data_IF_384786720796
#
_entry.id   IF_384786720796
#
_cell.length_a   1.000
_cell.length_b   1.000
_cell.length_c   1.000
_cell.angle_alpha   90.00
_cell.angle_beta   90.00
_cell.angle_gamma   90.00
#
_symmetry.space_group_name_H-M   'P 1'
#
loop_
_entity.id
_entity.type
_entity.pdbx_description
1 polymer ?
#
# COMPACT_ATOMS: atom_id res chain seq x y z
N UNK A 1 -15.71 -14.46 31.65
CA UNK A 1 -17.63 -14.43 31.41
C UNK A 1 -17.34 -14.79 30.17
N UNK A 2 -18.25 -15.73 29.60
CA UNK A 2 -18.56 -15.74 28.27
C UNK A 2 -19.75 -15.34 27.61
N UNK A 3 -19.70 -14.61 26.52
CA UNK A 3 -20.23 -13.75 26.17
C UNK A 3 -21.87 -14.22 25.48
N UNK A 4 -22.91 -14.23 25.78
CA UNK A 4 -23.75 -15.16 25.28
C UNK A 4 -24.34 -14.40 23.95
N UNK A 5 -24.82 -15.22 23.52
CA UNK A 5 -25.41 -14.10 22.17
C UNK A 5 -26.53 -13.41 22.03
N UNK A 6 -25.91 -12.17 22.71
CA UNK A 6 -27.01 -10.86 22.84
C UNK A 6 -27.15 -10.19 21.14
N UNK A 7 -27.65 -10.38 20.57
CA UNK A 7 -28.09 -9.18 19.13
C UNK A 7 -28.57 -7.71 20.07
N UNK A 8 -27.08 -7.10 20.11
CA UNK A 8 -27.74 -5.79 20.65
C UNK A 8 -27.88 -4.92 19.57
N UNK A 9 -28.96 -3.92 19.59
CA UNK A 9 -29.36 -2.80 18.51
C UNK A 9 -28.01 -1.87 18.14
N UNK A 10 -28.06 -1.29 17.12
CA UNK A 10 -27.45 -0.36 17.02
C UNK A 10 -26.94 0.62 17.83
N UNK A 11 -28.05 1.55 18.39
CA UNK A 11 -27.76 2.35 19.52
C UNK A 11 -27.34 1.54 20.75
N UNK A 12 -27.50 0.64 20.91
CA UNK A 12 -27.15 0.17 22.61
C UNK A 12 -25.78 -0.43 22.35
N UNK A 13 -25.45 -0.87 21.04
CA UNK A 13 -23.56 -0.82 20.87
C UNK A 13 -23.05 0.31 21.14
N UNK A 14 -23.72 1.33 20.66
CA UNK A 14 -22.68 2.92 20.42
C UNK A 14 -22.75 3.33 21.90
N UNK A 15 -23.40 3.28 22.99
CA UNK A 15 -24.29 3.59 24.16
C UNK A 15 -22.88 2.82 24.71
N UNK A 16 -22.66 1.58 24.50
CA UNK A 16 -21.90 0.43 24.98
C UNK A 16 -20.11 1.21 25.22
N UNK A 17 -19.69 1.43 23.84
CA UNK A 17 -18.71 1.47 23.31
C UNK A 17 -18.47 3.02 23.68
N UNK A 18 -19.24 3.81 23.70
CA UNK A 18 -18.80 5.58 24.08
C UNK A 18 -18.96 5.54 26.01
N UNK A 19 -19.66 4.61 26.77
CA UNK A 19 -19.05 3.86 27.90
C UNK A 19 -17.95 3.89 27.98
N UNK A 20 -17.08 2.79 27.31
CA UNK A 20 -15.74 2.39 27.33
C UNK A 20 -16.11 1.11 27.92
N UNK A 21 -17.65 0.58 27.87
CA UNK A 21 -17.72 -0.90 28.21
C UNK A 21 -17.58 -2.16 27.49
N UNK A 22 -17.29 -1.85 25.82
CA UNK A 22 -17.26 -2.78 25.05
C UNK A 22 -15.65 -3.28 24.95
N UNK A 23 -14.83 -3.66 25.26
CA UNK A 23 -13.37 -4.79 25.09
C UNK A 23 -13.33 -5.19 24.11
N UNK A 24 -12.83 -4.75 22.73
CA UNK A 24 -12.58 -5.48 21.08
C UNK A 24 -10.86 -5.73 21.41
N UNK A 25 -10.89 -6.90 22.26
CA UNK A 25 -9.59 -7.16 22.25
C UNK A 25 -9.22 -7.88 20.77
N UNK A 26 -8.65 -7.09 19.76
CA UNK A 26 -8.51 -7.97 18.49
C UNK A 26 -9.39 -7.49 17.50
N UNK A 27 -10.37 -7.03 17.38
CA UNK A 27 -11.67 -6.21 16.27
C UNK A 27 -10.71 -5.02 15.72
N UNK A 28 -10.05 -5.18 14.32
CA UNK A 28 -9.67 -4.43 13.62
C UNK A 28 -10.54 -3.70 12.14
N UNK A 29 -11.14 -2.09 11.79
CA UNK A 29 -11.76 -1.61 11.33
C UNK A 29 -10.95 -1.69 10.21
N UNK A 30 -11.51 -1.39 8.45
CA UNK A 30 -11.01 -0.84 7.68
C UNK A 30 -11.82 0.55 7.14
N UNK A 31 -11.05 1.27 7.13
CA UNK A 31 -11.68 2.62 6.40
C UNK A 31 -10.81 3.28 5.26
N UNK A 32 -12.13 3.95 4.49
CA UNK A 32 -11.59 4.27 3.30
C UNK A 32 -12.08 5.72 2.89
N UNK A 33 -11.82 6.45 2.40
CA UNK A 33 -12.31 8.34 1.66
C UNK A 33 -11.14 8.53 0.31
N UNK A 34 -11.66 9.36 -0.11
CA UNK A 34 -11.24 10.55 -0.89
C UNK A 34 -11.52 9.63 -2.41
N UNK A 35 -11.39 9.69 -3.47
CA UNK A 35 -11.90 8.78 -4.86
C UNK A 35 -12.47 7.92 -5.07
N UNK A 36 -13.97 7.32 -5.09
CA UNK A 36 -14.22 5.91 -5.77
C UNK A 36 -14.38 5.91 -7.16
N UNK A 37 -13.50 5.01 -7.56
CA UNK A 37 -13.92 4.28 -9.11
C UNK A 37 -14.64 2.67 -9.09
N UNK A 38 -15.21 2.81 -9.85
CA UNK A 38 -15.59 1.46 -9.80
C UNK A 38 -15.46 -0.02 -8.88
N UNK A 39 -16.36 1.06 -7.61
CA UNK A 39 -16.48 -0.18 -6.39
C UNK A 39 -15.49 0.09 -5.45
N UNK A 40 -14.29 0.36 -6.14
CA UNK A 40 -13.08 0.36 -5.18
C UNK A 40 -12.93 0.60 -3.90
N UNK A 41 -13.92 1.11 -2.97
CA UNK A 41 -14.44 1.64 -1.69
C UNK A 41 -14.82 0.19 -0.80
N UNK A 42 -15.22 -0.65 -1.43
CA UNK A 42 -16.20 -2.00 -1.37
C UNK A 42 -17.62 -1.87 -0.38
N UNK A 43 -18.25 -0.86 -0.26
CA UNK A 43 -19.13 -0.52 0.60
C UNK A 43 -20.44 -0.65 -0.24
N UNK A 44 -21.00 -1.25 -1.03
CA UNK A 44 -21.79 -1.38 -1.98
C UNK A 44 -22.11 -0.30 -2.13
N UNK A 45 -21.66 0.59 -2.89
CA UNK A 45 -21.56 2.05 -3.72
C UNK A 45 -20.76 1.61 -5.05
N UNK A 46 -21.71 2.27 -6.45
CA UNK A 46 -21.03 2.30 -7.90
C UNK A 46 -20.72 3.44 -7.87
N UNK A 47 -20.46 3.65 -9.14
CA UNK A 47 -20.02 5.09 -9.51
C UNK A 47 -18.76 6.04 -9.29
N UNK A 48 -18.58 6.98 -9.55
CA UNK A 48 -17.68 7.92 -9.10
C UNK A 48 -17.95 8.49 -8.16
N UNK A 49 -17.37 8.50 -6.94
CA UNK A 49 -18.05 8.90 -5.90
C UNK A 49 -16.65 9.44 -5.11
N UNK A 50 -16.83 11.28 -4.37
CA UNK A 50 -15.78 11.57 -3.67
C UNK A 50 -16.30 11.69 -1.88
N UNK A 51 -15.02 11.31 -0.95
CA UNK A 51 -15.70 11.98 0.64
C UNK A 51 -14.72 12.13 1.03
N UNK A 52 -14.44 13.32 1.59
CA UNK A 52 -13.73 13.66 2.55
C UNK A 52 -13.33 13.36 3.81
N UNK A 53 -14.21 12.46 4.01
CA UNK A 53 -14.19 12.13 4.81
C UNK A 53 -14.35 10.56 5.36
N UNK A 54 -13.22 9.92 6.35
CA UNK A 54 -13.14 8.38 6.53
C UNK A 54 -14.73 7.80 6.90
N UNK A 55 -14.88 6.38 5.74
CA UNK A 55 -16.21 5.69 5.86
C UNK A 55 -15.99 4.66 5.96
N UNK A 56 -16.35 3.76 7.10
CA UNK A 56 -15.66 2.55 7.34
C UNK A 56 -16.43 1.37 6.56
N UNK A 57 -15.43 0.42 5.97
CA UNK A 57 -15.49 -0.93 5.48
C UNK A 57 -16.48 -1.74 6.00
N UNK A 58 -17.69 -2.61 5.49
CA UNK A 58 -18.21 -3.20 6.52
C UNK A 58 -17.39 -4.16 6.96
N UNK A 59 -17.23 -4.82 8.35
CA UNK A 59 -16.72 -5.95 8.85
C UNK A 59 -15.19 -5.41 9.38
N UNK A 60 -15.01 -6.44 10.74
CA UNK A 60 -14.19 -5.82 11.76
C UNK A 60 -13.23 -6.90 11.78
N UNK A 61 -12.83 -7.90 10.97
CA UNK A 61 -11.86 -9.25 10.64
C UNK A 61 -11.01 -8.81 9.89
N UNK A 62 -10.88 -7.99 8.66
CA UNK A 62 -9.85 -7.61 7.89
C UNK A 62 -8.65 -7.55 8.91
N UNK A 63 -7.71 -8.61 8.26
CA UNK A 63 -6.23 -8.12 8.73
C UNK A 63 -5.88 -6.55 8.07
N UNK A 64 -4.78 -6.29 8.76
CA UNK A 64 -4.28 -4.82 9.39
C UNK A 64 -2.88 -4.61 8.26
N UNK A 65 -2.42 -5.23 7.75
CA UNK A 65 -1.06 -5.44 7.25
C UNK A 65 -1.34 -5.09 5.95
N UNK A 66 -1.31 -3.99 5.05
CA UNK A 66 -1.63 -3.16 3.65
C UNK A 66 0.17 -3.32 3.31
N UNK A 67 0.79 -5.07 2.96
CA UNK A 67 1.70 -4.92 1.96
C UNK A 67 1.50 -4.50 0.42
N UNK A 68 1.60 -3.48 0.46
CA UNK A 68 1.14 -2.12 -0.87
C UNK A 68 0.16 -2.92 -1.63
N UNK A 69 -1.18 -1.82 -0.79
CA UNK A 69 -2.15 -1.38 -1.75
C UNK A 69 -1.99 -0.19 -2.85
N UNK A 70 -0.57 0.18 -3.04
CA UNK A 70 -0.67 1.27 -3.85
C UNK A 70 -0.95 1.65 -4.99
N UNK A 71 -2.18 0.66 -5.31
CA UNK A 71 -1.79 0.28 -6.59
C UNK A 71 -2.65 1.57 -7.38
N UNK A 72 -2.60 1.69 -8.44
CA UNK A 72 -3.59 2.34 -9.81
C UNK A 72 -4.57 1.52 -10.13
N UNK A 73 -4.55 0.53 -9.24
CA UNK A 73 -5.39 -0.49 -9.30
C UNK A 73 -7.33 -0.32 -9.07
N UNK A 74 -7.71 0.02 -9.79
CA UNK A 74 -9.21 0.11 -9.18
C UNK A 74 -9.80 -0.88 -8.90
N UNK A 75 -9.01 -2.24 -8.21
CA UNK A 75 -9.38 -3.26 -7.34
C UNK A 75 -8.61 -3.53 -5.92
N UNK A 76 -9.30 -4.08 -4.70
CA UNK A 76 -9.03 -4.62 -3.92
C UNK A 76 -8.32 -6.43 -3.80
N UNK A 77 -7.75 -6.56 -3.01
CA UNK A 77 -7.71 -7.89 -2.59
C UNK A 77 -6.98 -7.56 -0.78
N UNK A 78 -7.82 -8.46 -0.17
CA UNK A 78 -7.35 -8.30 1.35
C UNK A 78 -8.23 -9.87 1.73
N UNK A 79 -6.99 -10.32 2.53
CA UNK A 79 -7.43 -11.69 3.75
C UNK A 79 -8.45 -10.75 5.04
N UNK A 80 -9.25 -11.75 5.31
CA UNK A 80 -9.62 -11.50 6.86
C UNK A 80 -8.76 -12.82 7.59
N UNK A 81 -8.94 -12.52 8.88
CA UNK A 81 -8.56 -12.97 10.61
C UNK A 81 -8.58 -14.17 10.51
N UNK A 82 -9.63 -15.10 9.77
CA UNK A 82 -9.95 -16.63 9.80
C UNK A 82 -9.35 -17.04 8.17
N UNK A 83 -8.54 -16.23 7.96
CA UNK A 83 -7.45 -16.55 6.30
C UNK A 83 -8.05 -17.29 5.25
N UNK A 84 -9.47 -16.20 4.81
CA UNK A 84 -10.42 -16.08 3.74
C UNK A 84 -9.81 -14.84 2.90
N UNK A 85 -9.62 -15.26 1.52
CA UNK A 85 -9.32 -13.94 0.45
C UNK A 85 -10.10 -13.09 -0.15
N UNK A 86 -10.29 -12.00 -0.06
CA UNK A 86 -11.28 -10.86 -0.97
C UNK A 86 -11.18 -10.39 -1.76
N UNK A 87 -11.87 -9.94 -2.90
CA UNK A 87 -11.66 -8.88 -3.54
C UNK A 87 -12.78 -8.22 -4.22
N UNK A 88 -12.57 -6.75 -4.57
CA UNK A 88 -13.70 -5.95 -5.13
C UNK A 88 -12.91 -4.79 -5.98
N UNK A 89 -14.16 -4.18 -6.32
CA UNK A 89 -13.43 -3.00 -7.44
C UNK A 89 -14.10 -3.58 -8.56
N UNK A 90 -12.85 -2.88 -10.02
CA UNK A 90 -12.82 -2.99 -11.23
C UNK A 90 -12.60 -4.19 -11.43
N UNK A 91 -13.22 -5.09 -12.55
CA UNK A 91 -12.37 -6.70 -13.05
C UNK A 91 -11.49 -5.74 -14.44
N UNK A 92 -11.23 -6.51 -15.16
CA UNK A 92 -10.86 -6.32 -16.46
C UNK A 92 -11.08 -7.47 -17.48
N UNK A 93 -10.29 -7.33 -18.67
CA UNK A 93 -10.00 -8.28 -19.44
C UNK A 93 -8.99 -9.34 -19.03
N UNK A 94 -8.37 -8.75 -17.72
CA UNK A 94 -7.03 -9.84 -16.87
C UNK A 94 -7.70 -10.67 -16.59
N UNK A 95 -8.81 -10.59 -15.65
CA UNK A 95 -9.65 -11.55 -14.38
C UNK A 95 -9.10 -10.86 -13.17
N UNK A 96 -8.14 -9.68 -12.59
CA UNK A 96 -7.30 -9.44 -11.76
C UNK A 96 -8.43 -9.39 -10.20
N UNK A 97 -9.23 -9.77 -10.26
CA UNK A 97 -10.46 -9.87 -9.80
C UNK A 97 -10.11 -11.48 -8.44
N UNK A 98 -9.82 -12.45 -9.51
CA UNK A 98 -9.20 -14.14 -9.39
C UNK A 98 -10.76 -14.59 -8.97
N UNK A 99 -11.92 -14.47 -9.75
CA UNK A 99 -13.09 -15.03 -9.81
C UNK A 99 -13.36 -15.83 -10.61
N UNK A 100 -12.36 -16.17 -11.47
CA UNK A 100 -12.39 -16.48 -12.79
C UNK A 100 -13.45 -16.15 -13.60
N UNK A 101 -13.57 -15.01 -13.52
CA UNK A 101 -14.17 -13.91 -14.65
C UNK A 101 -13.38 -13.17 -15.34
N UNK A 102 -13.05 -12.86 -16.72
CA UNK A 102 -12.51 -11.78 -17.44
C UNK A 102 -13.85 -10.70 -18.21
N UNK A 103 -13.35 -9.68 -18.79
CA UNK A 103 -14.54 -8.74 -19.07
C UNK A 103 -14.25 -7.38 -18.42
N UNK A 104 -14.41 -6.29 -19.84
CA UNK A 104 -14.50 -4.51 -19.10
C UNK A 104 -15.72 -4.12 -18.09
N UNK A 105 -16.77 -4.74 -18.09
CA UNK A 105 -17.93 -4.89 -17.72
C UNK A 105 -17.66 -5.35 -16.05
N UNK A 106 -16.84 -6.03 -15.63
CA UNK A 106 -16.97 -6.92 -14.35
C UNK A 106 -16.45 -5.82 -13.28
N UNK A 107 -17.28 -5.95 -12.53
CA UNK A 107 -16.93 -4.88 -11.26
C UNK A 107 -18.06 -5.35 -9.98
N UNK A 108 -17.18 -4.88 -8.47
CA UNK A 108 -17.89 -5.45 -7.63
C UNK A 108 -17.72 -4.39 -6.49
N UNK A 109 -18.73 -4.06 -6.06
CA UNK A 109 -18.99 -2.51 -4.99
C UNK A 109 -18.62 -3.02 -3.36
N UNK A 110 -18.97 -4.92 -3.74
CA UNK A 110 -18.60 -5.35 -2.25
C UNK A 110 -17.64 -6.45 -2.32
N UNK A 111 -16.99 -6.63 -0.87
CA UNK A 111 -16.13 -7.63 -0.96
C UNK A 111 -17.05 -9.15 -1.47
N UNK A 112 -15.96 -9.52 -2.61
CA UNK A 112 -16.58 -11.18 -2.92
C UNK A 112 -15.23 -11.77 -2.60
N UNK A 113 -15.42 -12.99 -1.83
CA UNK A 113 -14.37 -14.17 -1.42
C UNK A 113 -13.76 -14.68 -2.67
N UNK A 114 -12.78 -14.98 -2.78
CA UNK A 114 -11.89 -15.88 -3.94
C UNK A 114 -11.69 -17.78 -3.07
N UNK A 115 -12.26 -18.44 -3.89
CA UNK A 115 -12.45 -19.20 -3.88
C UNK A 115 -12.78 -19.75 -2.25
N UNK A 116 -12.86 -21.13 -1.62
CA UNK A 116 -13.12 -21.38 -0.47
C UNK A 116 -11.86 -21.48 0.72
N UNK A 117 -10.56 -21.68 0.13
CA UNK A 117 -9.32 -21.58 0.94
C UNK A 117 -9.52 -20.70 2.34
N UNK A 118 -8.94 -21.08 3.12
CA UNK A 118 -8.74 -20.12 4.52
C UNK A 118 -7.64 -20.22 4.81
N UNK A 119 -6.45 -20.49 4.34
CA UNK A 119 -4.79 -20.50 4.53
C UNK A 119 -3.96 -19.16 3.89
N UNK A 120 -4.48 -18.43 3.35
CA UNK A 120 -4.35 -17.00 2.95
C UNK A 120 -3.38 -16.59 3.93
N UNK A 121 -2.45 -15.93 3.56
CA UNK A 121 -1.60 -15.24 4.72
C UNK A 121 -1.78 -13.58 4.38
N UNK A 122 -1.27 -13.24 3.69
CA UNK A 122 -1.89 -11.89 2.95
C UNK A 122 -1.89 -11.87 1.47
N UNK A 123 -2.98 -11.24 1.03
CA UNK A 123 -2.71 -10.35 -0.38
C UNK A 123 -2.75 -9.33 -0.85
N UNK A 124 -2.52 -9.18 -1.91
CA UNK A 124 -2.12 -7.60 -2.52
C UNK A 124 -2.34 -7.39 -3.96
N UNK A 125 -2.03 -6.15 -4.85
CA UNK A 125 -2.18 -5.77 -5.99
C UNK A 125 -0.84 -5.25 -6.70
N UNK A 126 -0.94 -5.55 -7.91
CA UNK A 126 0.04 -4.71 -8.85
C UNK A 126 -1.11 -3.99 -10.10
N UNK A 127 -1.04 -2.74 -11.14
CA UNK A 127 -2.29 -2.54 -11.83
C UNK A 127 -2.77 -3.23 -12.26
N UNK A 128 -2.78 -4.07 -12.98
CA UNK A 128 -4.02 -5.09 -13.39
C UNK A 128 -3.34 -6.49 -13.39
N UNK A 129 -2.86 -6.35 -11.75
CA UNK A 129 -2.60 -8.15 -11.28
C UNK A 129 -3.23 -8.24 -10.13
N UNK A 130 -3.18 -9.20 -9.09
CA UNK A 130 -3.26 -9.68 -8.07
C UNK A 130 -2.06 -10.67 -7.32
N UNK A 131 -1.64 -10.72 -6.04
CA UNK A 131 -0.64 -11.82 -5.62
C UNK A 131 -1.62 -12.07 -4.21
N UNK A 132 -1.00 -13.20 -3.65
CA UNK A 132 -1.62 -13.68 -2.32
C UNK A 132 -0.06 -14.86 -1.57
N UNK A 133 0.15 -14.46 -0.58
CA UNK A 133 0.62 -15.85 0.25
C UNK A 133 -0.17 -16.50 1.12
N UNK A 134 -0.11 -17.56 0.95
CA UNK A 134 -0.64 -18.69 2.12
C UNK A 134 0.02 -19.01 3.47
N UNK A 135 -0.54 -19.74 3.97
CA UNK A 135 0.24 -20.24 5.53
C UNK A 135 1.50 -20.96 5.24
N UNK A 136 1.31 -21.89 3.67
CA UNK A 136 2.76 -22.79 4.00
C UNK A 136 3.69 -22.27 3.12
N UNK A 137 3.44 -20.83 2.72
CA UNK A 137 4.74 -20.17 2.22
C UNK A 137 4.63 -20.63 0.32
N UNK A 138 3.58 -20.61 0.39
CA UNK A 138 3.32 -20.99 -1.59
C UNK A 138 2.67 -19.15 -1.66
N UNK A 139 3.73 -19.03 -2.73
CA UNK A 139 3.21 -17.26 -3.54
C UNK A 139 2.12 -17.87 -4.78
N UNK A 140 1.31 -17.00 -4.98
CA UNK A 140 -0.11 -17.20 -6.05
C UNK A 140 -0.06 -15.75 -6.47
N UNK A 141 -0.25 -15.80 -7.65
CA UNK A 141 -0.82 -14.96 -8.83
C UNK A 141 -1.53 -14.55 -10.02
N UNK A 142 -2.30 -13.84 -10.32
CA UNK A 142 -3.25 -13.59 -11.28
C UNK A 142 -3.49 -12.46 -11.89
N UNK A 143 -4.60 -12.06 -12.85
CA UNK A 143 -4.82 -10.70 -13.92
C UNK A 143 -3.95 -10.94 -14.47
N UNK A 144 -3.38 -9.75 -15.44
CA UNK A 144 -2.38 -9.53 -16.26
C UNK A 144 -1.13 -10.24 -15.96
N UNK A 145 -0.47 -10.28 -17.30
CA UNK A 145 0.63 -11.04 -17.43
C UNK A 145 1.79 -10.81 -18.54
N UNK A 146 1.69 -9.76 -18.97
CA UNK A 146 1.75 -8.77 -20.29
C UNK A 146 3.55 -8.51 -20.05
N UNK A 147 3.90 -8.45 -19.11
CA UNK A 147 5.87 -8.31 -18.66
C UNK A 147 5.58 -9.41 -17.75
N UNK A 148 5.07 -10.98 -17.64
CA UNK A 148 5.47 -11.73 -17.24
C UNK A 148 5.61 -11.63 -15.31
N UNK A 149 4.74 -10.76 -15.34
CA UNK A 149 4.32 -10.49 -13.42
C UNK A 149 3.66 -11.61 -12.53
N UNK A 150 3.44 -12.48 -13.33
CA UNK A 150 2.57 -13.93 -13.03
C UNK A 150 4.16 -14.83 -12.68
N UNK A 151 5.39 -14.57 -12.91
CA UNK A 151 6.41 -15.34 -12.81
C UNK A 151 5.93 -16.93 -13.34
N UNK A 152 5.50 -17.02 -14.16
CA UNK A 152 4.88 -18.57 -14.98
C UNK A 152 5.36 -18.88 -16.50
N UNK A 153 7.03 -18.10 -16.45
CA UNK A 153 7.76 -18.31 -17.36
C UNK A 153 6.75 -18.03 -19.07
N UNK A 154 5.98 -17.62 -18.90
CA UNK A 154 5.03 -16.96 -19.94
C UNK A 154 4.33 -15.84 -19.73
N UNK A 155 3.49 -15.24 -20.75
CA UNK A 155 2.75 -14.05 -20.64
C UNK A 155 1.29 -14.12 -20.96
N UNK A 156 1.01 -15.01 -20.11
CA UNK A 156 -0.82 -15.56 -20.23
C UNK A 156 -1.24 -15.04 -19.06
N UNK A 157 -2.51 -14.38 -19.22
CA UNK A 157 -3.33 -13.54 -18.52
C UNK A 157 -3.96 -14.74 -17.60
N UNK A 158 -4.59 -14.82 -16.06
CA UNK A 158 -5.24 -15.78 -15.16
C UNK A 158 -6.28 -15.15 -14.72
N UNK A 159 -7.09 -15.53 -14.66
CA UNK A 159 -8.27 -15.63 -13.85
C UNK A 159 -8.78 -15.83 -12.88
N UNK A 160 -7.92 -16.69 -12.52
CA UNK A 160 -7.75 -17.43 -11.13
C UNK A 160 -6.12 -17.68 -10.27
N UNK A 161 -6.17 -17.64 -9.04
CA UNK A 161 -5.25 -17.91 -8.79
C UNK A 161 -4.10 -18.89 -9.13
N UNK A 162 -2.72 -18.73 -9.48
CA UNK A 162 -1.96 -19.40 -9.73
C UNK A 162 -0.59 -19.66 -9.27
N UNK A 163 -0.21 -20.75 -8.61
CA UNK A 163 1.30 -20.94 -8.46
C UNK A 163 2.38 -20.51 -8.72
N UNK A 164 3.00 -19.20 -8.37
CA UNK A 164 4.08 -18.72 -9.04
C UNK A 164 5.35 -19.88 -8.24
N UNK A 165 6.66 -20.43 -9.46
CA UNK A 165 7.49 -21.44 -8.32
C UNK A 165 8.16 -20.76 -7.20
N UNK A 166 8.68 -21.69 -6.54
CA UNK A 166 9.24 -22.09 -5.31
C UNK A 166 8.22 -21.88 -3.97
N UNK A 167 8.92 -21.93 -3.07
CA UNK A 167 8.54 -21.73 -1.74
C UNK A 167 8.63 -21.32 -0.80
N UNK A 168 8.75 -21.11 0.49
CA UNK A 168 9.10 -20.11 1.52
C UNK A 168 9.31 -18.55 1.78
N UNK A 169 8.40 -18.21 0.24
CA UNK A 169 7.63 -16.96 0.39
C UNK A 169 6.88 -16.50 1.73
N UNK A 170 7.37 -15.53 2.14
CA UNK A 170 7.08 -14.96 3.63
C UNK A 170 6.27 -13.45 3.17
N UNK A 171 6.71 -12.25 2.45
CA UNK A 171 6.34 -11.16 2.17
C UNK A 171 5.98 -11.16 0.54
N UNK A 172 5.66 -10.05 -0.08
CA UNK A 172 5.03 -10.03 -1.23
C UNK A 172 4.86 -8.27 -1.41
N UNK A 173 5.28 -7.99 -2.31
CA UNK A 173 5.11 -6.38 -2.81
C UNK A 173 5.10 -6.09 -4.18
N UNK A 174 3.55 -4.95 -4.18
CA UNK A 174 3.23 -5.33 -5.99
C UNK A 174 3.70 -3.87 -6.31
N UNK A 175 4.22 -3.46 -7.48
CA UNK A 175 4.34 -2.26 -8.37
C UNK A 175 3.43 -2.13 -9.47
N UNK A 176 3.82 -1.42 -10.36
CA UNK A 176 3.00 -1.32 -11.60
C UNK A 176 2.59 -2.42 -12.66
N UNK A 177 3.59 -3.36 -13.12
CA UNK A 177 3.43 -4.48 -13.60
C UNK A 177 4.57 -5.25 -13.16
N UNK A 178 4.95 -5.25 -11.82
CA UNK A 178 5.92 -6.31 -11.15
C UNK A 178 5.65 -6.80 -9.65
N UNK A 179 6.59 -7.54 -8.95
CA UNK A 179 6.61 -7.72 -7.52
C UNK A 179 7.77 -8.49 -7.43
N UNK A 180 8.27 -7.70 -5.98
CA UNK A 180 9.38 -8.19 -5.16
C UNK A 180 8.78 -9.31 -4.28
N UNK A 181 9.09 -9.85 -4.02
CA UNK A 181 8.79 -11.12 -3.04
C UNK A 181 10.71 -11.77 -1.71
N UNK A 182 10.37 -11.31 -0.50
CA UNK A 182 11.11 -11.94 0.46
C UNK A 182 10.45 -13.50 0.94
N UNK A 183 11.82 -14.61 0.56
CA UNK A 183 11.74 -15.94 1.39
C UNK A 183 11.98 -15.71 2.76
N UNK A 184 11.67 -16.81 3.14
CA UNK A 184 12.09 -16.69 4.90
C UNK A 184 13.45 -16.60 5.39
N UNK A 185 14.02 -17.21 4.24
CA UNK A 185 16.01 -17.09 4.69
C UNK A 185 16.42 -15.58 4.21
N UNK A 186 15.64 -14.27 3.97
CA UNK A 186 16.12 -12.96 3.98
C UNK A 186 16.50 -12.77 2.71
N UNK A 187 16.37 -13.71 1.57
CA UNK A 187 16.41 -13.13 0.08
C UNK A 187 15.47 -12.72 -0.92
N UNK A 188 15.34 -11.79 -1.23
CA UNK A 188 14.52 -10.48 -1.95
C UNK A 188 14.55 -11.48 -3.93
N UNK A 189 13.57 -11.15 -4.30
CA UNK A 189 13.22 -11.75 -5.29
C UNK A 189 12.58 -10.68 -6.39
N UNK A 190 12.67 -10.70 -7.58
CA UNK A 190 11.58 -9.69 -8.76
C UNK A 190 10.90 -10.65 -9.66
N UNK A 191 10.16 -9.98 -10.09
CA UNK A 191 9.37 -10.76 -11.07
C UNK A 191 8.81 -9.56 -11.51
N UNK A 192 8.45 -9.77 -13.16
CA UNK A 192 7.79 -8.98 -14.17
C UNK A 192 8.27 -7.71 -14.70
N UNK A 193 8.30 -6.78 -14.60
CA UNK A 193 8.84 -5.90 -15.62
C UNK A 193 9.90 -4.94 -15.10
N UNK A 194 11.13 -5.03 -16.03
CA UNK A 194 12.68 -4.78 -15.13
C UNK A 194 12.63 -2.86 -15.78
N UNK A 195 11.72 -2.57 -16.15
CA UNK A 195 11.99 -1.14 -16.64
C UNK A 195 12.56 -0.09 -15.69
N UNK A 196 13.11 0.88 -16.10
CA UNK A 196 14.06 1.91 -14.99
C UNK A 196 14.95 0.58 -14.17
N UNK A 197 15.37 -0.38 -14.27
CA UNK A 197 16.04 -1.14 -13.79
C UNK A 197 15.07 -1.55 -12.16
N UNK A 198 13.85 -1.47 -12.06
CA UNK A 198 13.65 -1.58 -10.41
C UNK A 198 13.20 -2.90 -10.32
N UNK A 199 13.81 -3.97 -10.90
CA UNK A 199 14.34 -5.22 -10.20
C UNK A 199 15.59 -5.92 -9.92
N UNK A 200 16.50 -4.49 -10.09
CA UNK A 200 17.21 -4.78 -9.40
C UNK A 200 19.06 -5.42 -9.36
N UNK A 201 18.64 -5.68 -10.75
CA UNK A 201 19.05 -6.52 -11.76
C UNK A 201 20.29 -6.14 -12.30
N UNK A 202 21.16 -4.86 -12.22
CA UNK A 202 22.28 -3.94 -13.01
C UNK A 202 21.12 -4.35 -14.39
N UNK A 203 19.93 -3.83 -14.58
CA UNK A 203 19.22 -4.38 -16.10
C UNK A 203 18.03 -3.67 -16.18
N UNK A 204 17.53 -4.00 -17.46
CA UNK A 204 15.55 -3.09 -17.24
C UNK A 204 15.38 -3.74 -18.18
N UNK A 205 15.55 -5.68 -18.05
CA UNK A 205 14.94 -6.95 -18.57
C UNK A 205 14.18 -6.96 -17.57
N UNK A 206 12.77 -7.39 -18.29
CA UNK A 206 11.98 -7.88 -17.85
C UNK A 206 12.30 -9.68 -17.33
N UNK A 207 11.51 -10.13 -16.05
CA UNK A 207 11.89 -11.44 -15.97
C UNK A 207 10.31 -12.22 -15.99
N UNK A 208 9.93 -12.72 -16.87
CA UNK A 208 8.75 -14.44 -16.53
C UNK A 208 8.95 -15.54 -15.68
N UNK A 209 9.68 -15.16 -14.93
CA UNK A 209 10.07 -15.93 -13.45
C UNK A 209 10.67 -15.23 -12.48
N UNK A 210 10.37 -15.70 -11.17
CA UNK A 210 11.64 -15.08 -10.06
C UNK A 210 13.57 -15.04 -10.07
N UNK A 211 13.77 -13.81 -10.31
CA UNK A 211 15.40 -13.72 -10.41
C UNK A 211 15.36 -13.02 -8.84
N UNK A 212 16.54 -13.30 -8.37
CA UNK A 212 17.43 -13.17 -6.79
C UNK A 212 17.62 -11.74 -6.93
N UNK A 213 17.27 -10.40 -5.97
CA UNK A 213 17.90 -9.74 -6.37
C UNK A 213 19.20 -9.52 -5.32
N UNK A 214 20.77 -9.22 -5.77
CA UNK A 214 21.37 -9.41 -4.61
C UNK A 214 21.90 -9.13 -3.31
N UNK A 215 21.94 -9.57 -2.58
CA UNK A 215 22.21 -9.46 -1.03
C UNK A 215 21.53 -10.24 0.07
N UNK A 216 21.59 -10.32 0.81
CA UNK A 216 20.53 -11.49 2.04
C UNK A 216 20.10 -10.43 2.57
N UNK A 217 19.36 -11.10 3.62
CA UNK A 217 19.03 -10.44 5.09
C UNK A 217 17.80 -8.87 5.09
N UNK A 218 16.79 -9.25 3.61
CA UNK A 218 16.09 -8.32 3.19
C UNK A 218 14.81 -8.85 4.24
N UNK A 219 14.51 -7.64 4.98
CA UNK A 219 13.39 -7.89 5.50
C UNK A 219 12.07 -7.25 5.16
N UNK A 220 12.43 -5.94 4.56
CA UNK A 220 10.93 -4.89 4.38
C UNK A 220 10.99 -4.80 2.59
N UNK A 221 10.67 -4.97 1.79
CA UNK A 221 10.70 -3.83 0.90
C UNK A 221 9.17 -2.89 0.21
N UNK A 222 9.40 -2.05 -0.55
CA UNK A 222 8.53 -1.14 -1.43
C UNK A 222 8.41 -0.83 -3.08
N UNK A 223 7.52 -1.40 -3.46
CA UNK A 223 7.56 -0.53 -4.59
C UNK A 223 6.39 0.48 -5.34
N UNK A 224 7.09 1.34 -6.34
CA UNK A 224 6.16 2.60 -6.86
C UNK A 224 5.36 2.15 -7.95
N UNK A 225 4.08 3.22 -8.35
CA UNK A 225 3.32 2.42 -9.66
C UNK A 225 4.01 3.19 -10.14
N UNK A 226 5.42 3.95 -10.71
CA UNK A 226 6.15 4.49 -11.58
C UNK A 226 7.36 3.48 -11.90
N UNK A 227 8.17 3.87 -11.19
CA UNK A 227 9.22 2.22 -11.84
C UNK A 227 11.05 2.80 -10.58
N UNK A 228 10.66 3.14 -9.56
CA UNK A 228 11.20 2.89 -8.46
C UNK A 228 11.31 1.72 -7.53
N UNK A 229 12.47 1.56 -6.44
CA UNK A 229 11.82 0.47 -5.62
C UNK A 229 13.03 0.62 -4.46
N UNK A 230 12.53 -0.23 -3.44
CA UNK A 230 13.41 0.21 -2.17
C UNK A 230 13.10 -1.01 -1.07
N UNK A 231 14.61 -1.60 -0.51
CA UNK A 231 14.38 -2.34 0.93
C UNK A 231 15.12 -1.83 1.84
N UNK A 232 14.55 -2.50 3.20
CA UNK A 232 15.46 -2.47 4.56
C UNK A 232 15.44 -3.68 4.56
N UNK A 233 17.04 -3.83 4.79
CA UNK A 233 17.67 -5.35 5.61
C UNK A 233 17.59 -5.10 7.62
N UNK A 234 17.37 -6.06 7.88
CA UNK A 234 17.29 -6.47 9.04
C UNK A 234 18.74 -5.99 10.42
N UNK A 235 19.85 -5.61 9.47
CA UNK A 235 20.66 -4.32 10.24
C UNK A 235 19.72 -2.85 9.85
N UNK A 236 18.77 -2.62 9.94
CA UNK A 236 18.43 -1.42 9.74
C UNK A 236 18.96 -0.71 8.22
N UNK A 237 19.52 -1.01 7.28
CA UNK A 237 20.22 -0.23 6.49
C UNK A 237 19.06 -0.62 5.16
N UNK A 238 18.91 0.70 4.21
CA UNK A 238 18.15 1.04 3.53
C UNK A 238 18.98 1.22 2.23
N UNK A 239 18.15 0.70 1.39
CA UNK A 239 18.58 0.44 -0.43
C UNK A 239 17.79 0.54 -1.40
N UNK A 240 18.02 1.41 -1.57
CA UNK A 240 16.91 2.22 -3.19
C UNK A 240 17.51 1.76 -4.41
N UNK A 241 16.85 1.67 -5.65
CA UNK A 241 17.09 1.23 -7.03
C UNK A 241 15.61 1.76 -7.80
N UNK A 242 16.18 1.84 -9.50
CA UNK A 242 15.10 2.51 -10.25
C UNK A 242 14.81 3.72 -10.80
N UNK A 243 13.91 4.37 -11.11
CA UNK A 243 14.20 5.30 -11.65
C UNK A 243 14.18 6.67 -10.28
N UNK A 244 15.32 7.46 -11.01
CA UNK A 244 15.79 8.34 -10.05
C UNK A 244 14.90 9.97 -10.20
N UNK A 245 14.20 10.28 -11.06
CA UNK A 245 13.58 11.32 -11.83
C UNK A 245 12.93 12.34 -10.42
N UNK A 246 12.88 13.19 -9.93
CA UNK A 246 12.68 14.35 -9.48
C UNK A 246 13.43 13.89 -7.75
N UNK A 247 14.62 13.03 -7.76
CA UNK A 247 15.38 12.31 -6.63
C UNK A 247 15.09 11.34 -5.49
N UNK A 248 14.08 10.68 -6.52
CA UNK A 248 13.07 10.17 -5.75
C UNK A 248 14.13 8.86 -5.26
N UNK A 249 15.87 8.66 -5.69
CA UNK A 249 16.50 7.36 -4.92
C UNK A 249 17.55 8.25 -4.23
N UNK A 250 16.81 9.32 -4.06
CA UNK A 250 17.51 9.87 -2.01
C UNK A 250 19.11 9.87 -2.44
N UNK A 251 19.61 10.00 -3.53
CA UNK A 251 21.14 9.95 -3.49
C UNK A 251 21.70 11.75 -3.77
N UNK A 252 20.96 12.64 -3.50
CA UNK A 252 21.06 14.12 -4.09
C UNK A 252 21.72 14.26 -5.19
N UNK A 253 20.91 13.54 -6.14
CA UNK A 253 20.97 13.59 -7.61
C UNK A 253 19.58 13.05 -8.47
N UNK A 254 19.53 12.80 -9.28
CA UNK A 254 18.12 12.12 -10.20
C UNK A 254 18.71 10.99 -11.65
N UNK A 255 19.62 10.26 -10.91
CA UNK A 255 20.87 9.61 -11.88
C UNK A 255 19.13 8.01 -11.58
N UNK A 256 19.28 7.37 -12.37
CA UNK A 256 18.75 5.92 -12.26
C UNK A 256 19.45 4.73 -11.60
N UNK A 257 18.97 3.92 -10.90
CA UNK A 257 20.33 2.83 -10.24
C UNK A 257 19.09 1.36 -10.91
N UNK A 258 20.24 1.04 -11.84
CA UNK A 258 19.64 -0.88 -11.62
C UNK A 258 19.87 -1.97 -10.99
N UNK A 259 20.64 -0.87 -9.91
CA UNK A 259 21.34 -2.08 -8.90
C UNK A 259 20.97 -0.92 -7.21
N UNK A 260 20.38 -1.79 -6.35
CA UNK A 260 20.84 -1.42 -4.77
C UNK A 260 21.35 -0.53 -4.70
N UNK A 261 21.17 0.87 -3.83
CA UNK A 261 22.34 1.70 -3.59
C UNK A 261 22.31 2.29 -2.21
N UNK A 262 22.45 2.32 -0.84
CA UNK A 262 22.31 2.49 -0.05
C UNK A 262 22.09 3.88 0.24
N UNK A 263 21.16 4.30 1.12
CA UNK A 263 20.74 5.75 2.15
C UNK A 263 21.14 5.67 3.07
N UNK A 264 21.97 6.72 3.86
CA UNK A 264 22.65 6.86 4.91
C UNK A 264 21.92 6.85 5.94
N UNK A 265 21.78 6.09 6.77
CA UNK A 265 21.05 6.00 8.31
C UNK A 265 20.66 4.72 8.81
N UNK A 266 19.86 4.78 9.56
CA UNK A 266 19.06 3.56 10.17
C UNK A 266 17.58 3.54 10.14
N UNK A 267 17.23 2.84 9.42
CA UNK A 267 15.86 2.99 8.85
C UNK A 267 14.79 1.85 9.51
N UNK A 268 13.54 1.78 10.01
CA UNK A 268 12.93 1.03 10.65
C UNK A 268 11.27 0.88 9.89
N UNK A 269 11.02 2.01 8.95
CA UNK A 269 9.53 1.57 7.36
C UNK A 269 10.30 2.15 6.45
N UNK A 270 9.88 1.76 5.28
CA UNK A 270 10.32 2.89 4.14
C UNK A 270 9.37 2.50 3.22
N UNK A 271 8.51 3.18 2.24
CA UNK A 271 7.80 3.81 1.79
C UNK A 271 7.72 4.19 0.08
N UNK A 272 8.08 4.14 -1.68
CA UNK A 272 7.77 4.11 -2.46
C UNK A 272 6.67 4.75 -3.02
N UNK A 273 6.87 5.99 -3.21
CA UNK A 273 4.98 6.92 -3.40
C UNK A 273 5.92 7.65 -5.31
N UNK A 274 5.19 7.58 -5.75
CA UNK A 274 5.12 7.31 -7.79
C UNK A 274 6.29 8.28 -7.51
N UNK A 275 6.78 9.45 -7.41
CA UNK A 275 8.00 10.56 -7.82
C UNK A 275 8.13 10.81 -6.69
N UNK A 276 8.34 10.09 -5.56
CA UNK A 276 9.29 10.32 -4.08
C UNK A 276 9.11 9.11 -3.28
N UNK A 277 9.60 9.06 -2.06
CA UNK A 277 10.00 8.05 -1.44
C UNK A 277 9.89 8.98 0.29
N UNK A 278 8.80 8.07 1.18
CA UNK A 278 9.29 8.37 2.65
C UNK A 278 9.69 7.18 3.57
N UNK A 279 10.41 7.71 4.15
CA UNK A 279 11.04 6.34 5.64
C UNK A 279 10.75 6.98 7.15
N UNK A 280 10.65 5.90 8.24
CA UNK A 280 11.23 6.39 9.61
C UNK A 280 12.34 5.87 9.83
N UNK A 281 13.10 6.36 10.42
CA UNK A 281 14.18 6.14 11.13
C UNK A 281 13.65 5.28 12.43
N UNK A 282 14.68 4.14 12.97
CA UNK A 282 14.79 3.60 14.21
C UNK A 282 14.46 4.57 15.41
N UNK A 283 14.88 6.28 15.48
CA UNK A 283 14.60 6.82 16.27
C UNK A 283 13.29 7.27 16.48
N UNK A 284 12.30 7.04 15.49
CA UNK A 284 11.02 7.35 15.35
C UNK A 284 11.03 8.76 14.24
N UNK A 285 11.89 9.29 14.26
CA UNK A 285 11.69 10.49 12.64
C UNK A 285 11.20 9.76 11.65
N UNK A 286 10.50 10.89 11.27
CA UNK A 286 9.95 11.03 9.90
C UNK A 286 10.78 11.56 8.29
N UNK A 287 11.04 10.95 7.94
CA UNK A 287 11.77 11.65 6.82
C UNK A 287 10.76 11.75 5.20
N UNK A 288 11.54 12.45 4.00
CA UNK A 288 10.48 12.38 2.50
C UNK A 288 11.59 12.88 2.03
N UNK A 289 12.08 12.20 0.63
CA UNK A 289 12.06 12.78 -0.45
C UNK A 289 11.77 12.79 -2.05
N UNK A 290 12.03 13.40 -2.79
CA UNK A 290 11.52 13.40 -4.01
C UNK A 290 10.55 14.29 -4.48
N UNK A 291 9.61 14.05 -5.33
CA UNK A 291 8.95 15.86 -6.27
C UNK A 291 7.76 16.03 -4.66
N UNK A 292 7.82 17.40 -4.79
CA UNK A 292 7.03 18.48 -3.61
C UNK A 292 6.21 19.06 -4.54
N UNK A 293 5.71 18.68 -5.47
CA UNK A 293 4.62 19.79 -6.22
C UNK A 293 3.81 19.75 -5.93
N UNK A 294 2.64 19.61 -4.60
CA UNK A 294 1.82 19.59 -4.33
C UNK A 294 2.11 19.83 -2.78
N UNK A 295 3.22 19.81 -2.22
CA UNK A 295 3.69 19.82 -0.52
C UNK A 295 3.38 18.49 -0.14
N UNK A 296 3.72 17.45 -0.71
CA UNK A 296 3.91 16.39 -0.02
C UNK A 296 4.79 15.49 0.95
N UNK A 297 5.87 16.71 0.53
CA UNK A 297 7.34 16.17 1.59
C UNK A 297 7.09 16.71 2.84
N UNK A 298 5.46 17.45 3.04
CA UNK A 298 5.25 18.08 4.34
C UNK A 298 6.72 19.38 4.74
N UNK A 299 7.08 20.08 4.64
CA UNK A 299 8.20 21.08 4.65
C UNK A 299 7.79 22.41 5.43
N UNK A 300 6.30 22.23 4.95
CA UNK A 300 5.50 23.99 5.03
C UNK A 300 6.01 24.61 3.94
N UNK A 301 6.19 24.21 2.96
CA UNK A 301 6.89 24.64 1.71
C UNK A 301 5.49 24.60 0.88
N UNK A 302 5.56 25.57 0.10
CA UNK A 302 5.06 25.86 -1.29
C UNK A 302 5.68 24.97 -2.40
N UNK A 303 5.37 24.20 -3.40
CA UNK A 303 6.07 24.17 -4.69
C UNK A 303 6.85 24.79 -5.39
N UNK A 304 5.82 26.09 -5.25
CA UNK A 304 6.78 27.10 -5.99
C UNK A 304 8.29 27.55 -5.42
N UNK A 305 8.52 27.22 -3.76
CA UNK A 305 9.57 27.16 -3.29
C UNK A 305 10.84 25.68 -3.87
N UNK A 306 10.04 24.76 -3.50
CA UNK A 306 11.20 23.70 -3.94
C UNK A 306 9.97 22.63 -4.28
N UNK A 307 10.41 22.43 -5.52
CA UNK A 307 9.78 21.30 -6.35
C UNK A 307 10.37 19.84 -6.50
N UNK A 308 10.97 19.86 -6.02
CA UNK A 308 12.10 18.60 -5.59
C UNK A 308 13.15 18.28 -4.40
N UNK A 309 13.40 17.27 -3.70
CA UNK A 309 14.00 17.24 -3.01
C UNK A 309 14.85 16.11 -3.41
N UNK A 310 16.04 15.80 -3.60
CA UNK A 310 16.89 14.52 -3.95
C UNK A 310 18.04 13.64 -2.77
N UNK A 311 17.62 14.54 -1.80
CA UNK A 311 18.00 13.81 -0.54
C UNK A 311 17.01 13.88 0.83
N UNK A 312 17.26 12.19 1.81
CA UNK A 312 15.84 12.92 2.83
C UNK A 312 16.20 13.94 3.55
N UNK A 313 14.65 14.05 3.89
CA UNK A 313 14.67 15.47 4.86
C UNK A 313 13.71 15.47 6.22
N UNK A 314 14.01 15.61 7.32
CA UNK A 314 13.03 15.51 8.30
C UNK A 314 11.63 16.21 8.09
N UNK A 315 10.55 15.76 8.37
CA UNK A 315 9.15 16.06 8.66
C UNK A 315 9.36 16.56 10.06
N UNK A 316 8.86 18.11 10.09
CA UNK A 316 9.05 18.27 11.68
C UNK A 316 9.61 17.56 12.96
N UNK A 317 9.81 17.57 14.03
CA UNK A 317 10.90 17.74 14.76
C UNK A 317 10.05 16.31 15.73
N UNK A 318 9.22 15.62 15.62
CA UNK A 318 8.23 14.61 15.98
C UNK A 318 9.22 13.25 16.08
N UNK A 319 9.08 12.40 16.92
CA UNK A 319 9.96 11.34 17.19
C UNK A 319 9.02 10.10 17.45
N UNK A 320 7.96 10.06 17.87
CA UNK A 320 6.63 9.21 17.67
C UNK A 320 6.00 8.72 16.39
N UNK A 321 6.10 8.77 15.11
CA UNK A 321 6.00 8.37 14.12
C UNK A 321 6.22 7.20 13.70
N UNK A 322 5.14 6.39 13.61
CA UNK A 322 4.95 4.92 13.38
C UNK A 322 4.53 4.22 11.69
N UNK A 323 3.79 4.29 11.15
CA UNK A 323 3.61 4.32 9.45
C UNK A 323 3.55 5.21 8.85
N UNK A 324 3.78 5.16 7.62
CA UNK A 324 3.92 6.02 6.68
C UNK A 324 3.32 5.58 5.63
N UNK A 325 2.15 5.85 4.25
CA UNK A 325 2.07 5.78 3.40
C UNK A 325 2.57 7.28 2.25
N UNK A 326 2.93 7.23 1.03
CA UNK A 326 2.79 8.14 0.49
C UNK A 326 2.40 8.01 -1.17
N UNK A 327 1.66 8.83 -1.61
CA UNK A 327 1.48 8.44 -3.17
C UNK A 327 2.24 9.82 -4.17
N UNK A 328 1.31 9.58 -5.33
CA UNK A 328 2.26 10.92 -6.04
C UNK A 328 1.71 12.18 -5.72
N UNK A 329 0.74 12.37 -5.10
CA UNK A 329 0.64 13.91 -4.98
C UNK A 329 0.04 14.19 -3.20
N UNK A 330 0.67 13.05 -2.88
CA UNK A 330 0.02 13.28 -1.18
C UNK A 330 0.49 12.06 -0.19
N UNK A 331 0.38 12.44 1.32
CA UNK A 331 1.28 11.53 2.26
C UNK A 331 0.40 11.16 3.07
N UNK A 332 0.27 10.47 4.26
CA UNK A 332 -0.06 9.86 5.45
C UNK A 332 0.57 9.54 6.02
N UNK A 333 0.61 9.05 7.67
CA UNK A 333 0.96 8.84 8.72
C UNK A 333 0.30 8.87 9.97
N UNK A 334 0.59 7.46 10.50
CA UNK A 334 -0.05 7.17 11.92
C UNK A 334 1.07 7.69 13.15
N UNK A 335 0.39 8.37 13.96
CA UNK A 335 1.89 7.99 15.63
C UNK A 335 1.48 7.17 16.55
N UNK A 336 2.30 6.67 17.18
CA UNK A 336 2.57 5.77 18.04
C UNK A 336 1.21 6.05 19.35
N UNK A 337 0.64 7.51 19.53
CA UNK A 337 -0.79 7.89 19.89
C UNK A 337 -1.66 7.66 19.32
N UNK A 338 -1.76 6.73 18.20
CA UNK A 338 -3.08 6.07 17.04
C UNK A 338 -3.27 7.44 16.96
N UNK A 339 -3.04 8.72 16.56
CA UNK A 339 -3.20 9.61 15.86
C UNK A 339 -2.86 9.83 14.31
N UNK A 340 -4.20 9.95 13.29
CA UNK A 340 -3.69 9.88 11.88
C UNK A 340 -3.38 11.44 11.41
N UNK A 341 -2.39 11.22 10.49
CA UNK A 341 -2.04 12.79 10.05
C UNK A 341 -1.94 12.62 8.40
N UNK A 342 -2.66 13.67 7.37
CA UNK A 342 -2.77 13.57 6.22
C UNK A 342 -2.01 14.94 5.53
N UNK A 343 -1.16 15.49 4.32
CA UNK A 343 -1.00 16.62 3.52
C UNK A 343 -0.41 16.16 2.09
N UNK A 344 -0.32 16.90 1.54
CA UNK A 344 -0.35 17.01 -0.31
C UNK A 344 -1.53 17.62 -0.90
N UNK A 345 -2.08 17.22 -2.12
CA UNK A 345 -2.79 17.55 -2.57
C UNK A 345 -4.34 16.71 -1.72
N UNK A 346 -5.09 18.04 -1.85
CA UNK A 346 -6.69 17.17 -1.58
C UNK A 346 -7.32 17.34 -2.86
N UNK A 347 -7.25 17.37 -4.08
CA UNK A 347 -7.65 17.22 -4.82
C UNK A 347 -9.34 16.18 -5.36
N UNK A 348 -9.33 15.43 -4.47
CA UNK A 348 -10.38 14.49 -3.96
C UNK A 348 -10.66 14.25 -2.77
N UNK A 349 -10.85 15.33 -1.71
CA UNK A 349 -10.93 15.11 -0.28
C UNK A 349 -9.85 14.14 0.44
N UNK A 350 -8.82 13.79 0.02
CA UNK A 350 -8.10 12.78 0.32
C UNK A 350 -7.51 13.10 1.34
N UNK A 351 -7.54 14.66 2.05
CA UNK A 351 -6.55 14.91 3.38
C UNK A 351 -7.98 14.97 4.78
N UNK A 352 -8.90 14.39 4.52
CA UNK A 352 -9.93 13.44 5.59
C UNK A 352 -10.40 14.59 6.58
N UNK A 353 -10.48 15.87 5.82
CA UNK A 353 -10.77 16.88 6.56
C UNK A 353 -12.38 17.75 6.98
N UNK A 354 -12.80 16.71 6.21
CA UNK A 354 -14.09 17.00 6.38
C UNK A 354 -14.46 18.19 5.04
N UNK A 355 -13.86 18.50 4.43
CA UNK A 355 -13.68 19.69 3.43
C UNK A 355 -13.41 19.26 1.91
N UNK A 356 -14.09 20.42 0.83
CA UNK A 356 -13.90 19.79 -0.20
C UNK A 356 -12.86 20.71 -0.82
N UNK A 357 -11.94 19.92 -2.01
CA UNK A 357 -10.85 21.04 -2.44
C UNK A 357 -11.28 22.13 -2.60
N UNK A 358 -12.30 22.81 -2.94
CA UNK A 358 -12.46 24.62 -3.09
C UNK A 358 -12.23 25.30 -1.95
N UNK A 359 -12.67 24.73 -0.79
CA UNK A 359 -12.37 24.73 0.31
C UNK A 359 -10.88 24.64 1.11
N UNK A 360 -10.25 23.57 0.34
CA UNK A 360 -8.71 23.45 0.98
C UNK A 360 -7.95 22.42 -0.10
N UNK A 361 -7.32 23.38 -1.15
CA UNK A 361 -7.07 22.57 -2.39
C UNK A 361 -5.52 21.53 -1.71
N UNK A 362 -4.64 21.83 -1.00
CA UNK A 362 -3.64 21.32 -0.23
C UNK A 362 -3.33 21.85 1.00
N UNK A 363 -2.20 20.88 1.56
CA UNK A 363 -1.23 21.41 2.79
C UNK A 363 -0.02 21.22 2.69
N UNK A 364 1.19 22.03 2.92
CA UNK A 364 2.42 21.49 2.74
C UNK A 364 2.98 21.10 4.27
N UNK A 365 2.32 20.99 5.19
CA UNK A 365 2.66 20.35 6.76
C UNK A 365 1.47 19.65 7.14
N UNK A 366 1.85 17.99 7.87
CA UNK A 366 0.81 17.31 8.10
C UNK A 366 -0.33 17.82 9.00
N UNK A 367 -1.29 18.04 8.72
CA UNK A 367 -2.49 17.94 9.29
C UNK A 367 -3.41 16.70 10.42
N UNK A 368 -4.15 16.72 11.22
CA UNK A 368 -4.41 15.51 12.27
C UNK A 368 -5.88 15.49 11.41
N UNK A 369 -6.16 14.12 10.88
CA UNK A 369 -7.46 13.52 10.54
C UNK A 369 -8.63 13.21 12.20
N UNK A 370 -9.37 13.67 11.93
CA UNK A 370 -10.03 13.32 13.27
C UNK A 370 -10.07 11.20 14.18
N UNK A 371 -9.59 11.75 15.01
CA UNK A 371 -10.20 10.89 15.63
C UNK A 371 -8.68 9.72 16.11
N UNK A 372 -8.76 8.65 17.17
CA UNK A 372 -7.82 7.99 17.23
C UNK A 372 -7.70 6.80 17.31
N UNK A 373 -6.77 5.77 17.81
CA UNK A 373 -6.95 4.57 17.64
C UNK A 373 -6.42 4.08 16.12
N UNK A 374 -6.07 5.08 15.43
CA UNK A 374 -5.74 4.49 13.92
C UNK A 374 -3.92 3.50 14.14
N UNK A 375 -4.27 2.90 13.37
CA UNK A 375 -2.94 1.48 13.10
C UNK A 375 -2.44 1.39 11.58
N UNK A 376 -2.73 1.69 10.97
CA UNK A 376 -1.78 1.87 9.77
C UNK A 376 -2.63 2.17 8.50
N UNK A 377 -2.14 2.65 7.83
CA UNK A 377 -1.97 4.19 6.67
C UNK A 377 -1.55 3.08 5.35
N UNK A 378 -2.55 3.44 3.89
CA UNK A 378 -2.20 2.67 2.61
C UNK A 378 -2.84 4.32 1.90
N UNK A 379 -2.61 4.07 0.58
CA UNK A 379 -2.81 4.95 -0.66
C UNK A 379 -3.05 3.92 -1.61
N UNK A 380 -4.23 4.24 -2.63
CA UNK A 380 -4.39 3.46 -3.77
C UNK A 380 -4.52 5.03 -4.72
N UNK A 381 -4.66 4.23 -5.91
CA UNK A 381 -5.08 5.03 -6.93
C UNK A 381 -4.03 6.01 -7.53
N UNK A 382 -3.24 6.33 -7.65
CA UNK A 382 -1.90 7.26 -7.45
C UNK A 382 -2.14 8.65 -6.33
N UNK A 383 -2.78 8.09 -5.08
CA UNK A 383 -2.77 8.95 -4.15
C UNK A 383 -4.49 9.71 -4.14
N UNK A 384 -5.33 9.15 -5.21
CA UNK A 384 -6.73 9.75 -5.51
C UNK A 384 -7.88 8.56 -4.12
N UNK A 385 -7.20 7.88 -3.23
CA UNK A 385 -7.91 6.87 -2.47
C UNK A 385 -7.00 6.78 -1.08
N UNK A 386 -7.87 7.29 -0.26
CA UNK A 386 -7.18 6.88 1.11
C UNK A 386 -7.18 5.53 1.59
N UNK A 387 -6.61 5.06 2.75
CA UNK A 387 -7.07 3.71 3.90
C UNK A 387 -6.22 3.79 5.12
N UNK A 388 -6.94 3.10 6.04
CA UNK A 388 -6.32 3.26 7.12
C UNK A 388 -7.31 1.83 8.08
N UNK A 389 -6.10 1.60 9.08
CA UNK A 389 -7.23 0.25 9.80
C UNK A 389 -7.02 1.05 11.13
N UNK A 390 -8.90 0.88 11.88
CA UNK A 390 -8.30 1.19 13.09
C UNK A 390 -8.85 0.21 14.18
N UNK A 391 -8.00 -0.02 15.68
CA UNK A 391 -8.58 -0.79 16.61
C UNK A 391 -10.13 0.01 17.38
N UNK A 392 -11.05 -1.02 17.57
CA UNK A 392 -12.04 -0.56 17.99
C UNK A 392 -12.22 -1.00 19.57
#
# INVERSE_FOLDING_TARGET
>A
MALKNNTWTLNQWYDQDVAGNVSYSGTKEFWVWGKQESGSWGINLGGNLYRSSPVQLPGNTWQTEFYNNHNQGWHRILTKTDGTLWSWGKGSDWGQLGLNQQGPSIRYSSPVQIGSGTDWKLGGTTREGSFAIKTDGTLWGWGSNNRGELGQNDRNARSSPTQIPGTTWDKAFGGYNSILAIKTDGTLWGIGEGAAGRLGQNSSKQFSSPVQIPGTTWASASMDTSRGAGAIKTDGTLWLWGDGASGSNGQNNTTQYSSPVQIPGTWSYYECGTEGASGRKTDGTLWAWGSNTNGQLGQNQASAQIEYISSPVQIGSDTNWDRISMAGQNSMATKTDGTLWAWGSNGNGVLGQNQAPAQLAATSSPVQIPGTSWLTVGTGGQGNQMMATKNV
#
